data_IF_891645353890
#
_entry.id   IF_891645353890
#
_cell.length_a   1.000
_cell.length_b   1.000
_cell.length_c   1.000
_cell.angle_alpha   90.00
_cell.angle_beta   90.00
_cell.angle_gamma   90.00
#
_symmetry.space_group_name_H-M   'P 1'
#
loop_
_entity.id
_entity.type
_entity.pdbx_description
1 polymer ?
#
# COMPACT_ATOMS: atom_id res chain seq x y z
N UNK A 1 26.65 -20.62 41.34
CA UNK A 1 26.08 -20.03 41.98
C UNK A 1 25.88 -18.37 41.88
N UNK A 2 25.96 -17.63 41.28
CA UNK A 2 26.91 -16.06 41.44
C UNK A 2 25.30 -15.81 40.37
N UNK A 3 24.86 -15.97 39.05
CA UNK A 3 23.69 -15.26 38.61
C UNK A 3 22.29 -15.37 39.04
N UNK A 4 22.41 -15.93 40.38
CA UNK A 4 21.07 -15.49 41.20
C UNK A 4 21.55 -14.09 42.03
N UNK A 5 22.18 -13.54 42.18
CA UNK A 5 22.10 -12.31 42.67
C UNK A 5 22.50 -10.93 42.14
N UNK A 6 22.71 -11.25 40.58
CA UNK A 6 22.89 -9.67 40.00
C UNK A 6 21.47 -9.33 39.86
N UNK A 7 20.75 -10.14 38.82
CA UNK A 7 18.92 -10.17 38.90
C UNK A 7 18.65 -9.36 40.04
N UNK A 8 18.78 -9.32 41.21
CA UNK A 8 18.69 -9.26 42.46
C UNK A 8 18.70 -7.48 42.69
N UNK A 9 20.18 -7.41 42.77
CA UNK A 9 20.63 -5.90 42.58
C UNK A 9 20.81 -4.97 41.36
N UNK A 10 19.86 -5.95 40.64
CA UNK A 10 19.62 -5.25 39.28
C UNK A 10 17.99 -4.74 40.28
N UNK A 11 17.25 -5.48 40.22
CA UNK A 11 16.02 -4.38 41.17
C UNK A 11 15.79 -4.14 41.89
N UNK A 12 17.12 -4.19 43.13
CA UNK A 12 17.21 -3.45 44.28
C UNK A 12 17.80 -1.72 43.62
N UNK A 13 18.45 -1.24 42.98
CA UNK A 13 18.77 -0.67 42.10
C UNK A 13 17.91 0.53 41.34
N UNK A 14 16.82 -0.21 40.38
CA UNK A 14 16.22 0.47 40.00
C UNK A 14 14.88 0.73 40.81
N UNK A 15 14.85 -0.06 42.04
CA UNK A 15 14.19 0.20 43.67
C UNK A 15 14.27 1.56 44.29
N UNK A 16 15.67 1.19 44.55
CA UNK A 16 16.50 2.60 45.20
C UNK A 16 16.67 4.15 44.21
N UNK A 17 16.08 4.10 42.76
CA UNK A 17 16.05 5.13 42.02
C UNK A 17 17.56 5.29 41.49
N UNK A 18 18.60 4.21 41.59
CA UNK A 18 19.82 4.70 41.16
C UNK A 18 19.89 3.85 39.56
N UNK A 19 19.78 5.15 38.82
CA UNK A 19 19.61 5.20 37.35
C UNK A 19 21.33 4.20 36.89
N UNK A 20 21.87 4.80 37.53
CA UNK A 20 23.60 4.60 37.27
C UNK A 20 24.13 3.24 37.43
N UNK A 21 23.66 2.72 38.65
CA UNK A 21 24.34 1.16 39.51
C UNK A 21 23.11 -0.13 38.20
N UNK A 22 21.79 0.63 37.99
CA UNK A 22 21.02 0.59 37.19
C UNK A 22 21.41 0.17 35.97
N UNK A 23 22.00 0.92 35.49
CA UNK A 23 22.82 0.86 34.02
C UNK A 23 23.90 -0.41 33.61
N UNK A 24 24.68 -0.02 35.06
CA UNK A 24 25.91 -1.02 35.39
C UNK A 24 25.26 -2.53 35.28
N UNK A 25 24.44 -3.21 36.54
CA UNK A 25 23.65 -4.41 36.42
C UNK A 25 23.26 -4.77 35.56
N UNK A 26 22.19 -3.87 34.50
CA UNK A 26 22.04 -4.30 33.05
C UNK A 26 22.73 -4.73 32.18
N UNK A 27 23.63 -3.93 32.09
CA UNK A 27 24.83 -4.50 31.36
C UNK A 27 25.64 -5.47 31.55
N UNK A 28 26.25 -5.80 32.62
CA UNK A 28 27.11 -6.97 33.25
C UNK A 28 26.19 -8.03 32.85
N UNK A 29 24.89 -8.22 33.24
CA UNK A 29 24.12 -9.61 33.16
C UNK A 29 23.61 -9.55 31.79
N UNK A 30 23.67 -8.53 30.84
CA UNK A 30 23.11 -8.69 29.17
C UNK A 30 24.09 -8.47 28.11
N UNK A 31 25.72 -8.72 28.55
CA UNK A 31 26.91 -8.09 27.93
C UNK A 31 26.90 -9.62 26.36
N UNK A 32 26.40 -10.79 26.70
CA UNK A 32 26.58 -11.59 25.89
C UNK A 32 25.14 -12.52 25.69
N UNK A 33 24.10 -11.45 26.31
CA UNK A 33 22.61 -11.41 25.74
C UNK A 33 21.96 -11.43 24.48
N UNK A 34 21.13 -12.28 24.16
CA UNK A 34 20.71 -11.72 22.43
C UNK A 34 19.10 -10.61 22.98
N UNK A 35 18.92 -10.01 21.94
CA UNK A 35 17.95 -8.88 21.97
C UNK A 35 16.95 -9.55 22.46
N UNK A 36 16.16 -10.80 22.33
CA UNK A 36 15.08 -11.39 22.67
C UNK A 36 15.11 -12.02 24.08
N UNK A 37 16.59 -11.82 24.34
CA UNK A 37 16.59 -12.32 25.99
C UNK A 37 16.38 -10.94 27.15
N UNK A 38 16.63 -10.19 26.48
CA UNK A 38 17.33 -8.96 26.88
C UNK A 38 15.69 -8.22 26.99
N UNK A 39 14.79 -8.61 26.21
CA UNK A 39 13.65 -8.37 25.84
C UNK A 39 12.62 -9.11 27.22
N UNK A 40 12.65 -10.04 27.28
CA UNK A 40 12.19 -11.18 28.35
C UNK A 40 12.50 -11.19 29.64
N UNK A 41 14.04 -10.30 29.62
CA UNK A 41 14.77 -9.84 31.19
C UNK A 41 13.67 -8.37 31.21
N UNK A 42 12.89 -7.44 30.80
CA UNK A 42 12.52 -6.34 30.67
C UNK A 42 11.04 -6.37 31.32
N UNK A 43 10.77 -7.47 30.63
CA UNK A 43 8.97 -8.13 30.94
C UNK A 43 9.45 -8.16 32.26
N UNK A 44 10.26 -9.68 32.75
CA UNK A 44 10.42 -9.70 34.13
C UNK A 44 10.67 -8.72 35.23
N UNK A 45 11.71 -7.63 34.69
CA UNK A 45 11.58 -6.68 35.47
C UNK A 45 9.95 -5.42 36.11
N UNK A 46 9.49 -5.96 34.92
CA UNK A 46 7.89 -5.12 35.46
C UNK A 46 7.81 -5.92 36.21
N UNK A 47 7.35 -6.84 36.40
CA UNK A 47 6.21 -7.67 37.66
C UNK A 47 7.11 -7.79 38.38
N UNK A 48 8.55 -7.28 39.22
CA UNK A 48 9.36 -7.49 40.47
C UNK A 48 9.97 -6.52 40.95
N UNK A 49 9.66 -5.00 40.01
CA UNK A 49 10.34 -4.15 40.61
C UNK A 49 8.63 -2.63 40.79
N UNK A 50 9.09 -2.36 42.12
CA UNK A 50 7.84 -1.58 42.78
C UNK A 50 7.38 -0.56 42.02
N UNK A 51 5.90 -0.22 42.01
CA UNK A 51 5.38 0.10 41.41
C UNK A 51 5.70 1.72 40.87
N UNK A 52 5.92 2.62 42.07
CA UNK A 52 7.00 3.63 42.23
C UNK A 52 7.87 3.63 41.14
N UNK A 53 8.73 2.90 41.28
CA UNK A 53 9.89 3.05 40.21
C UNK A 53 9.94 2.67 38.78
N UNK A 54 8.55 2.74 37.97
CA UNK A 54 8.50 2.02 36.98
C UNK A 54 9.14 3.56 35.97
N UNK A 55 9.38 4.89 36.27
CA UNK A 55 10.27 5.90 36.03
C UNK A 55 11.63 5.69 35.32
N UNK A 56 12.02 4.83 36.51
CA UNK A 56 13.45 4.41 36.50
C UNK A 56 13.65 3.33 35.76
N UNK A 57 12.90 1.97 35.71
CA UNK A 57 12.69 1.59 34.64
C UNK A 57 12.67 1.62 33.27
N UNK A 58 11.63 2.44 32.97
CA UNK A 58 11.37 3.20 31.48
C UNK A 58 12.77 3.93 31.28
N UNK A 59 13.40 4.58 31.86
CA UNK A 59 14.74 5.32 31.48
C UNK A 59 15.57 4.24 31.05
N UNK A 60 15.74 3.07 32.09
CA UNK A 60 16.85 1.95 31.93
C UNK A 60 16.17 1.29 30.69
N UNK A 61 14.99 1.30 30.02
CA UNK A 61 14.85 0.26 28.87
C UNK A 61 15.12 1.74 27.78
N UNK A 62 14.60 2.57 27.94
CA UNK A 62 14.88 4.20 26.86
C UNK A 62 16.39 3.59 26.32
N UNK A 63 17.05 4.24 27.50
CA UNK A 63 18.84 3.91 27.47
C UNK A 63 19.26 2.64 26.44
N UNK A 64 18.83 1.64 26.63
CA UNK A 64 19.31 0.30 26.28
C UNK A 64 18.64 -0.29 24.73
N UNK A 65 17.39 0.27 24.75
CA UNK A 65 16.93 -0.48 23.37
C UNK A 65 16.55 1.00 22.21
N UNK A 66 16.28 0.01 21.23
CA UNK A 66 15.71 0.75 20.10
C UNK A 66 14.50 1.12 20.35
N UNK A 67 13.87 2.07 19.35
CA UNK A 67 12.13 2.31 19.19
C UNK A 67 11.37 1.02 18.97
N UNK A 68 11.69 0.23 17.87
CA UNK A 68 11.23 -1.01 17.86
C UNK A 68 11.39 -2.27 19.19
N UNK A 69 12.49 -2.38 19.82
CA UNK A 69 12.83 -2.69 21.26
C UNK A 69 11.98 -2.76 21.93
N UNK A 70 11.50 -1.72 22.35
CA UNK A 70 10.95 -0.79 23.07
C UNK A 70 9.48 -0.51 23.43
N UNK A 71 8.77 -1.13 22.08
CA UNK A 71 7.68 -1.62 21.47
C UNK A 71 7.36 -2.82 21.45
N UNK A 72 7.83 -3.98 21.25
CA UNK A 72 7.87 -5.27 21.77
C UNK A 72 8.19 -5.51 23.00
N UNK A 73 8.51 -4.78 24.02
CA UNK A 73 8.67 -4.93 25.54
C UNK A 73 7.61 -3.94 25.59
N UNK A 74 6.87 -3.17 25.59
CA UNK A 74 5.66 -2.79 26.16
C UNK A 74 4.42 -3.35 25.71
N UNK A 75 4.58 -4.19 24.29
CA UNK A 75 3.32 -4.62 24.19
C UNK A 75 3.22 -6.26 24.21
N UNK A 76 4.27 -6.58 25.31
CA UNK A 76 4.15 -8.27 25.83
C UNK A 76 3.33 -7.91 27.03
N UNK A 77 3.35 -6.65 27.77
CA UNK A 77 2.50 -6.46 28.97
C UNK A 77 0.78 -6.04 28.75
N UNK A 78 0.46 -6.90 29.80
CA UNK A 78 -1.30 -6.71 29.85
C UNK A 78 -1.52 -5.23 29.97
N UNK A 79 -2.80 -5.28 29.62
CA UNK A 79 -3.30 -3.77 29.69
C UNK A 79 -3.57 -3.71 31.10
N UNK A 80 -3.94 -4.34 32.35
CA UNK A 80 -3.96 -4.35 33.68
C UNK A 80 -2.70 -3.69 33.89
N UNK A 81 -1.39 -4.14 33.25
CA UNK A 81 0.33 -3.52 33.07
C UNK A 81 0.61 -2.41 32.76
N UNK A 82 -0.07 -1.85 32.00
CA UNK A 82 -0.13 -1.22 31.15
C UNK A 82 -0.61 -0.31 32.16
N UNK A 83 -1.90 -0.14 32.22
CA UNK A 83 -2.46 1.10 33.31
C UNK A 83 -2.21 1.40 34.62
N UNK A 84 -1.41 -0.15 35.63
CA UNK A 84 -0.73 0.19 36.40
C UNK A 84 0.56 0.84 36.09
N UNK A 85 1.25 1.32 35.21
CA UNK A 85 2.92 1.49 34.55
C UNK A 85 2.07 3.13 34.71
N UNK A 86 1.60 3.58 33.83
CA UNK A 86 0.80 5.11 33.17
C UNK A 86 0.54 5.70 34.62
N UNK A 87 -0.16 5.25 35.55
CA UNK A 87 -0.39 5.96 36.45
C UNK A 87 0.86 5.89 37.98
N UNK A 88 2.01 5.33 37.78
CA UNK A 88 2.87 5.23 38.56
C UNK A 88 4.20 5.93 37.67
N UNK A 89 4.24 6.62 36.74
CA UNK A 89 5.27 7.33 35.95
C UNK A 89 5.47 9.06 36.40
N UNK A 90 6.51 9.50 36.81
CA UNK A 90 7.00 10.42 36.86
C UNK A 90 7.05 11.26 35.00
N UNK A 91 6.05 11.93 34.54
CA UNK A 91 6.26 12.26 33.33
C UNK A 91 7.02 12.79 32.97
N UNK A 92 7.12 13.84 33.85
CA UNK A 92 8.11 15.30 33.97
C UNK A 92 9.36 14.82 33.85
N UNK A 93 9.93 13.79 35.01
CA UNK A 93 11.49 13.41 35.22
C UNK A 93 11.58 12.74 33.99
N UNK A 94 10.70 12.06 33.88
CA UNK A 94 11.26 10.82 32.06
C UNK A 94 10.98 11.81 30.94
N UNK A 95 10.41 12.86 30.82
CA UNK A 95 10.69 13.53 29.18
C UNK A 95 12.04 14.21 29.75
N UNK A 96 12.32 15.16 30.88
CA UNK A 96 13.65 16.01 31.34
C UNK A 96 14.68 15.07 30.93
N UNK A 97 14.75 13.47 31.34
CA UNK A 97 15.83 12.93 31.02
C UNK A 97 16.23 12.30 29.62
N UNK A 98 15.04 12.04 28.96
CA UNK A 98 14.86 11.77 27.54
C UNK A 98 15.46 12.68 26.44
N UNK A 99 15.18 14.30 26.98
CA UNK A 99 15.37 15.40 26.25
C UNK A 99 17.05 15.55 26.40
N UNK A 100 17.75 15.54 27.45
CA UNK A 100 18.95 15.77 27.76
C UNK A 100 19.94 14.84 27.44
N UNK A 101 19.38 13.19 27.08
CA UNK A 101 20.17 12.58 26.44
C UNK A 101 20.18 12.23 25.07
N UNK A 102 19.00 13.16 24.59
CA UNK A 102 19.27 13.22 22.81
C UNK A 102 18.22 12.11 22.63
N UNK A 103 17.47 11.24 23.28
CA UNK A 103 16.35 10.39 23.32
C UNK A 103 15.26 10.17 22.87
N UNK A 104 14.37 12.08 22.57
CA UNK A 104 13.35 12.23 22.35
C UNK A 104 12.60 11.52 21.31
N UNK A 105 13.26 11.07 20.41
CA UNK A 105 12.63 9.93 19.51
C UNK A 105 11.76 9.05 20.26
N UNK A 106 12.34 8.75 21.52
CA UNK A 106 11.57 7.45 22.07
C UNK A 106 10.70 7.76 22.92
N UNK A 107 10.62 8.98 23.01
CA UNK A 107 8.58 9.26 23.51
C UNK A 107 7.97 9.02 22.79
N UNK A 108 7.65 9.07 21.63
CA UNK A 108 6.79 8.45 20.81
C UNK A 108 6.20 7.03 21.04
N UNK A 109 7.41 6.28 21.26
CA UNK A 109 6.28 4.79 21.75
C UNK A 109 5.85 5.07 22.86
N UNK A 110 6.27 5.71 23.84
CA UNK A 110 5.90 5.68 25.64
C UNK A 110 4.47 6.77 25.25
N UNK A 111 4.29 7.79 24.44
CA UNK A 111 3.04 8.27 24.05
C UNK A 111 2.19 7.36 23.36
N UNK A 112 2.55 6.72 22.31
CA UNK A 112 1.56 5.93 21.41
C UNK A 112 0.96 4.65 22.54
N UNK A 113 1.85 4.00 23.29
CA UNK A 113 1.43 2.91 24.38
C UNK A 113 0.66 3.15 25.46
N UNK A 114 1.09 4.58 26.25
CA UNK A 114 0.02 4.70 27.25
C UNK A 114 -1.02 6.11 27.24
N UNK A 115 -1.01 6.39 25.88
CA UNK A 115 -1.93 7.31 25.17
C UNK A 115 -2.22 8.59 26.79
N UNK A 116 -0.59 8.90 26.66
CA UNK A 116 -0.65 10.18 27.09
C UNK A 116 0.25 11.48 27.09
N UNK A 117 -0.42 11.76 25.49
CA UNK A 117 -0.48 12.82 24.48
C UNK A 117 -0.41 14.66 25.76
N UNK A 118 -1.27 14.39 26.28
CA UNK A 118 -1.61 16.38 27.19
C UNK A 118 -0.49 15.64 28.09
N UNK A 119 -0.39 14.82 28.86
CA UNK A 119 0.17 15.00 29.87
C UNK A 119 2.28 15.17 29.76
N UNK A 120 2.77 14.71 27.84
CA UNK A 120 3.60 14.71 27.74
C UNK A 120 4.28 16.08 26.72
N UNK A 121 3.38 16.52 26.05
CA UNK A 121 3.12 17.41 25.37
C UNK A 121 3.55 19.06 25.74
N UNK A 122 2.71 19.08 27.25
CA UNK A 122 3.06 19.94 27.71
C UNK A 122 4.50 20.47 28.43
N UNK A 123 5.45 19.44 28.80
CA UNK A 123 6.36 19.00 29.30
C UNK A 123 7.87 19.41 28.17
N UNK A 124 7.08 19.16 27.00
CA UNK A 124 8.43 19.18 25.49
C UNK A 124 9.15 20.68 25.38
N UNK A 125 10.29 21.02 25.43
CA UNK A 125 10.54 22.25 24.89
C UNK A 125 9.85 22.66 23.48
N UNK A 126 9.68 23.82 23.37
CA UNK A 126 9.18 24.74 21.89
C UNK A 126 10.25 23.40 20.72
N UNK A 127 11.31 23.54 20.55
CA UNK A 127 12.05 23.27 19.78
C UNK A 127 12.23 21.67 19.72
N UNK A 128 11.62 20.96 20.64
CA UNK A 128 11.74 19.43 20.18
C UNK A 128 10.53 18.86 19.91
N UNK A 129 9.32 19.28 19.71
CA UNK A 129 8.05 19.25 19.66
C UNK A 129 8.06 18.56 18.27
N UNK A 130 8.65 19.32 17.18
CA UNK A 130 8.27 19.21 15.64
C UNK A 130 9.65 17.77 15.50
N UNK A 131 10.07 17.85 15.97
CA UNK A 131 10.94 16.44 15.41
C UNK A 131 10.35 15.17 16.67
N UNK A 132 9.88 15.14 17.72
CA UNK A 132 8.92 14.19 18.05
C UNK A 132 7.59 13.91 17.34
N UNK A 133 6.96 14.77 17.02
CA UNK A 133 5.54 15.00 15.89
C UNK A 133 6.43 13.93 14.36
N UNK A 134 7.17 14.52 13.94
CA UNK A 134 7.79 13.60 13.01
C UNK A 134 7.96 11.85 13.26
N UNK A 135 8.23 11.87 14.50
CA UNK A 135 9.08 10.64 14.89
C UNK A 135 8.35 9.63 15.35
N UNK A 136 6.53 10.29 15.36
CA UNK A 136 5.16 9.33 15.67
C UNK A 136 4.92 8.77 14.28
N UNK A 137 5.26 9.76 13.11
CA UNK A 137 5.31 9.10 11.98
C UNK A 137 3.45 8.95 11.58
N UNK A 138 2.47 9.23 12.17
CA UNK A 138 1.04 9.01 11.75
C UNK A 138 0.72 9.76 10.89
N UNK A 139 -0.15 9.74 10.48
CA UNK A 139 -1.32 10.77 9.67
C UNK A 139 -1.30 12.18 10.53
N UNK A 140 -1.60 12.14 11.66
CA UNK A 140 -2.58 12.85 12.90
C UNK A 140 -1.44 13.96 13.27
N UNK A 141 0.06 13.38 13.96
CA UNK A 141 0.82 13.96 14.25
C UNK A 141 1.92 14.49 13.19
N UNK A 142 1.55 14.27 11.79
CA UNK A 142 1.98 14.87 10.84
C UNK A 142 1.38 16.20 10.22
N UNK A 143 0.11 16.13 10.34
CA UNK A 143 -0.89 17.02 10.21
C UNK A 143 -0.31 18.01 11.42
N UNK A 144 -0.54 17.71 12.49
CA UNK A 144 0.10 18.82 13.40
C UNK A 144 1.18 19.48 12.99
N UNK A 145 2.67 19.01 13.12
CA UNK A 145 3.47 19.71 12.50
C UNK A 145 3.47 20.50 11.05
N UNK A 146 2.79 20.01 10.72
CA UNK A 146 2.44 20.83 9.62
C UNK A 146 1.40 22.22 9.51
N UNK A 147 0.68 21.99 10.71
CA UNK A 147 0.04 23.34 11.24
C UNK A 147 0.73 24.05 12.07
N UNK A 148 1.73 23.75 13.20
CA UNK A 148 2.48 24.41 13.89
C UNK A 148 3.40 25.63 12.69
N UNK A 149 4.15 24.81 11.74
CA UNK A 149 4.86 25.33 10.55
C UNK A 149 4.00 26.18 9.41
N UNK A 150 3.41 26.02 8.75
CA UNK A 150 2.46 27.05 8.26
C UNK A 150 0.74 26.98 8.18
N UNK A 151 0.32 26.42 9.49
CA UNK A 151 -0.98 27.02 9.91
C UNK A 151 -1.64 26.69 9.08
N UNK A 152 -2.92 27.29 8.98
CA UNK A 152 -4.54 27.13 7.90
C UNK A 152 -3.48 27.13 6.81
N UNK A 153 -2.83 26.92 6.19
CA UNK A 153 -2.49 26.80 4.73
C UNK A 153 -3.58 26.43 3.69
N UNK A 154 -3.42 27.15 2.51
CA UNK A 154 -4.53 26.72 1.44
C UNK A 154 -3.82 25.51 0.64
N UNK A 155 -4.36 24.67 -0.29
CA UNK A 155 -3.70 23.79 -0.88
C UNK A 155 -2.56 23.87 -1.43
N UNK A 156 -2.17 24.87 -2.28
CA UNK A 156 -1.04 25.79 -3.11
C UNK A 156 0.14 25.97 -2.00
N UNK A 157 -0.20 26.19 -0.90
CA UNK A 157 0.77 26.83 0.01
C UNK A 157 1.25 25.84 0.64
N UNK A 158 0.24 24.54 0.86
CA UNK A 158 0.69 23.29 1.41
C UNK A 158 1.13 22.22 0.45
N UNK A 159 0.96 22.45 -1.25
CA UNK A 159 2.04 21.72 -1.24
C UNK A 159 3.59 22.40 -1.76
N UNK A 160 3.62 23.55 -1.94
CA UNK A 160 4.83 24.42 -1.31
C UNK A 160 5.74 23.35 -0.46
N UNK A 161 5.29 23.76 0.92
CA UNK A 161 5.54 23.41 1.93
C UNK A 161 6.09 21.85 2.24
N UNK A 162 4.93 20.75 1.92
CA UNK A 162 5.03 19.53 1.66
C UNK A 162 6.47 18.88 0.15
N UNK A 163 6.47 19.84 -0.95
CA UNK A 163 8.13 19.37 -1.75
C UNK A 163 9.04 19.84 -1.21
N UNK A 164 9.10 21.07 0.01
CA UNK A 164 10.13 21.60 0.51
C UNK A 164 11.06 20.44 1.28
N UNK A 165 9.95 19.83 2.51
CA UNK A 165 9.74 19.52 3.81
C UNK A 165 10.51 18.16 3.63
N UNK A 166 11.64 17.23 4.18
CA UNK A 166 12.18 16.67 3.30
C UNK A 166 11.87 15.36 4.93
N UNK A 167 11.89 15.70 5.80
CA UNK A 167 11.58 14.24 6.94
C UNK A 167 9.96 14.24 6.74
N UNK A 168 9.32 14.84 5.87
CA UNK A 168 7.91 13.77 5.86
C UNK A 168 7.99 12.82 5.13
N UNK A 169 7.12 11.24 5.11
CA UNK A 169 7.37 10.07 4.86
C UNK A 169 6.94 10.57 3.02
N UNK A 170 7.81 10.22 1.94
CA UNK A 170 6.76 10.15 0.59
C UNK A 170 5.37 9.22 0.43
N UNK A 171 5.24 8.33 1.54
CA UNK A 171 3.70 7.69 1.45
C UNK A 171 2.89 8.72 2.12
N UNK A 172 3.07 9.82 2.94
CA UNK A 172 2.21 10.95 3.35
C UNK A 172 2.02 11.90 2.19
N UNK A 173 3.36 12.61 1.60
CA UNK A 173 2.88 13.27 0.46
C UNK A 173 2.46 12.87 -0.72
N UNK A 174 2.41 11.45 -1.02
CA UNK A 174 1.35 10.80 -2.46
C UNK A 174 0.52 10.72 -1.72
N UNK A 175 -0.14 10.68 -0.67
CA UNK A 175 -1.46 10.65 -0.25
C UNK A 175 -1.83 12.02 -0.58
N UNK A 176 -1.49 12.96 0.16
CA UNK A 176 -1.79 14.47 0.18
C UNK A 176 -1.63 14.83 -1.09
N UNK A 177 -0.88 14.69 -2.12
CA UNK A 177 -0.67 14.79 -3.40
C UNK A 177 -2.10 14.61 -4.54
N UNK A 178 -2.18 12.94 -3.94
CA UNK A 178 -2.96 12.54 -4.48
C UNK A 178 -4.36 13.16 -4.36
N UNK A 179 -5.03 13.35 -2.97
CA UNK A 179 -6.08 14.27 -2.43
C UNK A 179 -6.51 15.49 -2.95
N UNK A 180 -5.52 16.49 -3.21
CA UNK A 180 -5.41 17.40 -3.70
C UNK A 180 -5.48 17.77 -4.82
N UNK A 181 -4.74 16.50 -5.93
CA UNK A 181 -5.33 16.20 -7.05
C UNK A 181 -6.33 15.90 -7.41
N UNK A 182 -7.01 15.15 -6.72
CA UNK A 182 -8.67 14.96 -7.39
C UNK A 182 -9.34 16.14 -6.98
N UNK A 183 -9.73 16.74 -5.90
CA UNK A 183 -10.22 18.09 -4.94
C UNK A 183 -10.36 19.57 -5.93
N UNK A 184 -8.88 19.70 -5.95
CA UNK A 184 -8.66 21.25 -6.51
C UNK A 184 -8.10 20.90 -8.06
N UNK A 185 -8.81 21.09 -8.86
CA UNK A 185 -8.00 20.77 -10.61
C UNK A 185 -7.73 21.91 -10.55
N UNK A 186 -7.25 22.97 -9.75
CA UNK A 186 -6.62 24.65 -10.41
C UNK A 186 -5.05 23.89 -10.05
N UNK A 187 -4.90 23.21 -9.13
CA UNK A 187 -3.47 22.72 -8.58
C UNK A 187 -2.95 21.49 -9.85
N UNK A 188 -3.56 21.37 -10.59
CA UNK A 188 -3.73 19.92 -11.24
C UNK A 188 -1.64 19.89 -11.46
N UNK A 189 -1.46 20.60 -12.26
CA UNK A 189 -0.71 20.71 -13.27
C UNK A 189 0.42 20.29 -12.31
N UNK A 190 0.69 21.16 -10.87
CA UNK A 190 1.62 21.34 -10.22
C UNK A 190 1.74 20.34 -9.51
N UNK A 191 0.70 19.68 -9.18
CA UNK A 191 0.39 18.34 -7.83
C UNK A 191 0.83 17.04 -9.22
N UNK A 192 0.45 17.18 -9.98
CA UNK A 192 0.87 16.40 -10.93
C UNK A 192 2.66 16.35 -11.43
N UNK A 193 3.25 16.91 -11.30
CA UNK A 193 4.75 16.78 -11.60
C UNK A 193 5.43 16.42 -10.30
N UNK A 194 4.63 16.74 -9.04
CA UNK A 194 5.30 16.49 -7.63
C UNK A 194 5.15 15.26 -7.37
N UNK A 195 3.59 14.64 -7.68
CA UNK A 195 3.77 12.79 -8.00
C UNK A 195 4.51 12.20 -9.12
N UNK A 196 4.90 12.68 -9.83
CA UNK A 196 5.98 12.03 -10.85
C UNK A 196 7.26 12.07 -10.10
N UNK A 197 7.77 13.56 -9.75
CA UNK A 197 8.90 13.53 -9.00
C UNK A 197 8.91 12.66 -8.13
N UNK A 198 8.21 12.37 -7.40
CA UNK A 198 7.98 12.03 -6.31
C UNK A 198 8.33 10.11 -6.33
N UNK A 199 7.51 9.72 -7.31
CA UNK A 199 7.29 8.58 -7.97
C UNK A 199 8.84 8.15 -8.38
N UNK A 200 9.56 9.12 -9.09
CA UNK A 200 11.39 8.86 -9.73
C UNK A 200 12.11 8.60 -9.26
N UNK A 201 11.98 9.53 -7.41
CA UNK A 201 12.75 9.14 -6.47
C UNK A 201 12.94 8.67 -5.32
N UNK A 202 11.64 8.01 -5.27
CA UNK A 202 11.10 6.90 -3.95
C UNK A 202 10.36 5.93 -4.32
N UNK A 203 11.59 4.57 -4.18
CA UNK A 203 11.61 3.11 -4.37
C UNK A 203 10.39 2.61 -3.18
N UNK A 204 9.85 3.56 -1.98
CA UNK A 204 9.14 3.48 -1.17
C UNK A 204 8.22 3.29 -1.74
N UNK A 205 7.14 3.98 -2.90
CA UNK A 205 5.71 4.46 -3.26
C UNK A 205 5.97 3.10 -3.96
N UNK A 206 4.35 2.30 -3.57
CA UNK A 206 4.32 1.46 -4.57
C UNK A 206 2.88 1.68 -5.63
N UNK A 207 3.01 2.19 -6.80
CA UNK A 207 1.71 2.41 -7.22
C UNK A 207 0.54 1.11 -7.08
N UNK A 208 -0.15 0.59 -6.31
CA UNK A 208 -1.34 0.27 -6.64
C UNK A 208 -2.82 0.23 -7.45
N UNK A 209 -2.80 -1.23 -8.00
CA UNK A 209 -4.38 -0.99 -8.65
C UNK A 209 -5.47 0.13 -8.00
N UNK A 210 -5.49 -0.48 -6.52
CA UNK A 210 -6.71 1.47 -5.88
C UNK A 210 -6.33 2.27 -5.76
N UNK A 211 -5.17 2.49 -6.39
CA UNK A 211 -5.14 4.35 -6.39
C UNK A 211 -4.78 4.68 -7.83
N UNK A 212 -4.85 3.79 -8.71
CA UNK A 212 -5.05 4.14 -10.36
C UNK A 212 -6.18 4.24 -9.98
N UNK A 213 -7.36 3.14 -10.04
CA UNK A 213 -8.83 3.37 -10.25
C UNK A 213 -8.92 4.58 -9.81
N UNK A 214 -8.55 4.60 -8.44
CA UNK A 214 -9.21 6.50 -7.68
C UNK A 214 -8.80 7.40 -8.27
N UNK A 215 -7.20 7.11 -9.07
CA UNK A 215 -7.75 8.87 -9.97
C UNK A 215 -7.94 8.33 -11.08
N UNK A 216 -8.12 7.22 -11.77
CA UNK A 216 -9.59 7.28 -12.70
C UNK A 216 -10.74 7.56 -12.08
N UNK A 217 -11.18 7.43 -11.15
CA UNK A 217 -12.77 7.74 -10.78
C UNK A 217 -12.95 9.44 -10.59
N UNK A 218 -11.76 9.76 -9.66
CA UNK A 218 -11.80 10.94 -9.17
C UNK A 218 -11.18 12.49 -9.97
N UNK A 219 -10.37 12.06 -11.27
CA UNK A 219 -10.26 13.14 -11.92
C UNK A 219 -11.21 13.02 -13.06
N UNK A 220 -11.79 12.14 -13.62
CA UNK A 220 -12.54 11.77 -14.61
C UNK A 220 -12.35 11.94 -15.70
N UNK A 221 -13.04 11.94 -16.90
CA UNK A 221 -12.80 11.36 -18.43
C UNK A 221 -11.57 12.18 -19.28
N UNK A 222 -11.65 13.44 -18.78
CA UNK A 222 -11.34 14.53 -19.62
C UNK A 222 -9.48 14.75 -19.27
N UNK A 223 -9.16 13.95 -17.68
CA UNK A 223 -8.24 13.89 -17.09
C UNK A 223 -7.44 12.97 -16.90
N UNK A 224 -7.81 11.61 -18.17
CA UNK A 224 -7.73 10.25 -18.02
C UNK A 224 -6.20 10.04 -18.61
N UNK A 225 -5.97 11.19 -19.30
CA UNK A 225 -4.50 10.93 -19.72
C UNK A 225 -3.00 10.77 -18.76
N UNK A 226 -3.27 11.60 -17.17
CA UNK A 226 -2.22 10.86 -16.01
C UNK A 226 -2.32 9.26 -15.88
N UNK A 227 -3.88 9.29 -16.04
CA UNK A 227 -3.93 7.91 -15.65
C UNK A 227 -3.31 7.30 -16.40
N UNK A 228 -3.29 7.53 -17.63
CA UNK A 228 -2.65 5.84 -18.80
C UNK A 228 -1.07 6.39 -18.52
N UNK A 229 -0.73 7.92 -18.14
CA UNK A 229 1.13 7.75 -17.42
C UNK A 229 1.10 7.23 -16.33
N UNK A 230 0.71 6.88 -15.12
CA UNK A 230 0.73 6.20 -14.27
C UNK A 230 0.93 4.47 -14.89
N UNK A 231 -0.14 3.70 -15.67
CA UNK A 231 -0.15 2.70 -15.74
C UNK A 231 0.94 2.32 -16.27
N UNK A 232 1.22 2.91 -17.65
CA UNK A 232 2.30 3.44 -18.59
C UNK A 232 3.53 2.88 -18.27
N UNK A 233 3.98 4.01 -16.62
CA UNK A 233 4.91 3.92 -16.23
C UNK A 233 5.41 3.13 -14.66
N UNK A 234 4.46 2.87 -13.93
CA UNK A 234 4.34 2.19 -13.11
C UNK A 234 3.73 0.83 -12.86
N UNK A 235 2.63 0.42 -13.63
CA UNK A 235 2.29 -0.71 -13.46
C UNK A 235 2.85 -2.09 -14.10
N UNK A 236 2.90 -2.40 -13.09
CA UNK A 236 3.27 -4.22 -13.70
C UNK A 236 2.23 -5.19 -13.77
N UNK A 237 1.09 -4.56 -14.05
CA UNK A 237 0.02 -5.06 -14.84
C UNK A 237 -0.13 -4.49 -16.07
N UNK A 238 0.39 -3.52 -16.87
CA UNK A 238 0.12 -3.52 -18.45
C UNK A 238 -0.02 -4.33 -18.88
N UNK A 239 -0.82 -3.96 -19.90
CA UNK A 239 -1.05 -5.20 -21.23
C UNK A 239 -0.08 -5.80 -21.70
N UNK A 240 0.50 -7.33 -21.71
CA UNK A 240 1.29 -7.84 -22.41
C UNK A 240 0.62 -9.26 -22.78
N UNK A 241 0.93 -9.08 -23.95
CA UNK A 241 0.10 -10.37 -24.83
C UNK A 241 0.69 -11.54 -24.08
N UNK A 242 2.23 -11.74 -24.12
CA UNK A 242 2.75 -12.79 -23.71
C UNK A 242 2.88 -13.15 -22.50
N UNK A 243 2.37 -12.58 -21.42
CA UNK A 243 2.07 -12.81 -19.91
C UNK A 243 0.64 -13.55 -19.83
N UNK A 244 0.78 -14.78 -19.22
CA UNK A 244 -0.60 -15.63 -18.71
C UNK A 244 -1.41 -14.95 -17.46
N UNK A 245 -1.90 -14.88 -17.64
CA UNK A 245 -2.99 -14.48 -16.32
C UNK A 245 -4.06 -15.70 -15.68
N UNK A 246 -3.28 -16.59 -15.20
CA UNK A 246 -3.30 -17.85 -14.36
C UNK A 246 -4.42 -17.39 -13.17
N UNK A 247 -5.52 -18.28 -12.68
CA UNK A 247 -6.49 -17.84 -11.32
C UNK A 247 -6.81 -16.58 -11.74
N UNK A 248 -7.86 -16.62 -12.30
CA UNK A 248 -9.12 -15.55 -11.17
C UNK A 248 -9.84 -15.82 -10.75
N UNK A 249 -9.95 -15.19 -9.24
CA UNK A 249 -11.39 -15.25 -8.83
C UNK A 249 -12.04 -13.85 -9.23
N UNK A 250 -13.24 -14.42 -9.84
CA UNK A 250 -14.30 -13.28 -9.79
C UNK A 250 -14.38 -12.60 -9.02
N UNK A 251 -14.46 -11.60 -8.62
CA UNK A 251 -14.61 -10.20 -7.79
C UNK A 251 -15.41 -9.16 -7.96
N UNK A 252 -16.71 -9.62 -7.14
CA UNK A 252 -18.01 -7.94 -7.85
C UNK A 252 -17.34 -6.70 -7.81
N UNK A 253 -16.24 -6.31 -6.66
CA UNK A 253 -15.27 -5.30 -7.32
C UNK A 253 -15.34 -4.45 -8.41
N UNK A 254 -14.55 -5.00 -9.10
CA UNK A 254 -13.96 -5.42 -10.50
C UNK A 254 -15.13 -4.78 -11.64
N UNK A 255 -16.58 -5.48 -11.60
CA UNK A 255 -17.47 -4.85 -11.81
C UNK A 255 -18.15 -3.64 -11.28
N UNK A 256 -18.42 -3.14 -10.41
CA UNK A 256 -18.88 -1.92 -9.53
C UNK A 256 -17.94 -1.21 -10.23
N UNK A 257 -16.44 -1.16 -10.53
CA UNK A 257 -15.68 -0.33 -10.79
C UNK A 257 -15.77 0.00 -12.35
N UNK A 258 -15.88 -0.73 -13.35
CA UNK A 258 -16.74 -0.57 -14.86
C UNK A 258 -18.64 -0.37 -14.78
N UNK A 259 -18.86 -0.51 -13.94
CA UNK A 259 -20.30 0.61 -13.75
C UNK A 259 -19.91 2.08 -13.16
N UNK A 260 -19.13 2.57 -12.51
CA UNK A 260 -18.98 3.74 -12.00
C UNK A 260 -18.32 4.21 -13.41
N UNK A 261 -17.45 3.89 -14.10
CA UNK A 261 -16.40 4.26 -14.80
C UNK A 261 -17.88 4.75 -16.03
N UNK A 262 -18.77 4.18 -16.30
CA UNK A 262 -19.65 3.98 -17.22
C UNK A 262 -20.76 5.17 -17.10
N UNK A 263 -21.68 5.42 -15.18
CA UNK A 263 -22.04 6.41 -14.40
C UNK A 263 -21.39 7.78 -15.05
N UNK A 264 -19.95 7.52 -14.85
CA UNK A 264 -18.63 8.68 -14.71
C UNK A 264 -18.65 9.33 -16.52
N UNK A 265 -19.60 8.94 -17.13
CA UNK A 265 -19.44 8.89 -18.70
C UNK A 265 -18.05 8.62 -19.23
N UNK A 266 -17.44 7.78 -18.80
CA UNK A 266 -16.06 7.30 -19.55
C UNK A 266 -16.24 6.86 -20.66
N UNK A 267 -15.41 7.41 -22.15
CA UNK A 267 -15.41 6.87 -22.96
C UNK A 267 -15.29 5.37 -23.03
N UNK A 268 -15.51 4.33 -23.82
CA UNK A 268 -15.46 3.28 -24.19
C UNK A 268 -14.39 2.95 -24.43
N UNK A 269 -13.49 3.68 -25.23
CA UNK A 269 -11.90 3.55 -25.72
C UNK A 269 -11.40 3.83 -24.10
N UNK A 270 -11.46 3.92 -23.03
CA UNK A 270 -10.74 4.37 -22.09
C UNK A 270 -11.46 3.30 -20.72
N UNK A 271 -12.56 3.01 -20.79
CA UNK A 271 -12.80 1.83 -20.17
C UNK A 271 -12.10 0.53 -20.52
N UNK A 272 -12.01 0.20 -21.54
CA UNK A 272 -11.57 -0.87 -22.58
C UNK A 272 -9.91 -0.94 -22.02
N UNK A 273 -9.31 0.44 -22.15
CA UNK A 273 -7.57 0.87 -21.73
C UNK A 273 -7.75 0.28 -20.17
N UNK A 274 -8.46 0.83 -19.38
CA UNK A 274 -8.71 0.57 -17.58
C UNK A 274 -8.41 -0.88 -17.78
N UNK A 275 -9.59 -1.45 -18.39
CA UNK A 275 -10.11 -3.05 -18.65
C UNK A 275 -8.27 -3.88 -18.87
N UNK A 276 -7.71 -3.84 -19.99
CA UNK A 276 -6.82 -4.04 -20.18
C UNK A 276 -5.67 -4.24 -19.92
N UNK A 277 -5.38 -2.59 -19.03
CA UNK A 277 -3.74 -2.87 -18.50
C UNK A 277 -3.93 -2.20 -17.12
N UNK A 278 -4.79 -3.07 -16.41
CA UNK A 278 -4.97 -3.23 -15.21
C UNK A 278 -5.47 -5.10 -14.50
N UNK A 279 -5.52 -4.75 -13.22
CA UNK A 279 -6.00 -5.84 -12.71
C UNK A 279 -7.27 -6.26 -13.25
N UNK A 280 -8.29 -4.94 -14.01
CA UNK A 280 -9.36 -5.87 -14.26
C UNK A 280 -9.49 -7.19 -15.65
N UNK A 281 -9.02 -7.09 -16.18
CA UNK A 281 -8.78 -8.30 -17.09
C UNK A 281 -8.69 -9.58 -16.30
N UNK A 282 -8.06 -9.31 -15.21
CA UNK A 282 -7.84 -10.62 -14.44
C UNK A 282 -9.31 -11.12 -13.23
N UNK A 283 -10.04 -9.72 -13.08
CA UNK A 283 -10.93 -9.80 -12.05
C UNK A 283 -12.63 -9.59 -12.27
N UNK A 284 -12.76 -9.78 -13.95
CA UNK A 284 -13.51 -9.58 -14.67
C UNK A 284 -13.96 -10.54 -15.95
N UNK A 285 -14.25 -11.21 -16.22
CA UNK A 285 -14.42 -11.94 -17.62
C UNK A 285 -14.39 -11.12 -18.29
N UNK A 286 -14.34 -11.46 -20.13
CA UNK A 286 -14.43 -10.50 -21.05
C UNK A 286 -15.96 -11.02 -21.13
N UNK A 287 -16.60 -11.92 -21.11
CA UNK A 287 -17.79 -11.70 -21.38
C UNK A 287 -18.92 -10.98 -20.58
N UNK A 288 -18.55 -11.05 -19.42
CA UNK A 288 -18.99 -10.55 -18.32
C UNK A 288 -19.03 -8.74 -18.66
N UNK A 289 -17.97 -8.22 -18.88
CA UNK A 289 -18.05 -7.42 -19.32
C UNK A 289 -18.65 -6.78 -20.60
N UNK A 290 -18.66 -7.00 -21.55
CA UNK A 290 -19.03 -6.92 -22.99
C UNK A 290 -20.54 -7.33 -22.56
N UNK A 291 -21.34 -8.20 -21.82
CA UNK A 291 -22.36 -8.56 -21.57
C UNK A 291 -22.95 -6.94 -20.76
N UNK A 292 -22.14 -6.61 -19.65
CA UNK A 292 -22.92 -5.52 -18.73
C UNK A 292 -22.52 -3.63 -19.75
N UNK A 293 -21.72 -3.93 -20.64
CA UNK A 293 -21.57 -2.83 -21.44
C UNK A 293 -22.63 -2.86 -22.02
N UNK A 294 -23.28 -3.66 -22.73
CA UNK A 294 -24.33 -3.81 -23.51
C UNK A 294 -25.74 -3.58 -22.56
N UNK A 295 -25.76 -3.90 -21.38
CA UNK A 295 -26.38 -3.89 -20.17
C UNK A 295 -27.08 -1.64 -20.30
N UNK A 296 -25.96 -1.33 -20.12
CA UNK A 296 -25.62 0.27 -20.16
C UNK A 296 -25.94 0.64 -21.04
N UNK A 297 -26.48 0.00 -22.12
CA UNK A 297 -26.54 0.65 -23.26
C UNK A 297 -25.68 1.03 -24.50
N UNK A 298 -24.49 0.44 -24.54
CA UNK A 298 -23.36 0.67 -25.34
C UNK A 298 -23.53 -0.66 -26.92
N UNK A 299 -23.53 -0.40 -27.70
CA UNK A 299 -23.57 -1.14 -28.87
C UNK A 299 -22.70 -2.22 -29.18
N UNK A 300 -23.25 -3.59 -29.45
CA UNK A 300 -21.85 -4.51 -29.30
C UNK A 300 -21.04 -4.51 -29.93
N UNK A 301 -21.30 -3.72 -31.31
CA UNK A 301 -20.28 -3.55 -32.39
C UNK A 301 -19.16 -2.65 -31.92
N UNK A 302 -19.70 -1.91 -31.41
CA UNK A 302 -18.44 -0.90 -30.65
C UNK A 302 -17.45 -1.29 -29.63
N UNK A 303 -18.16 -2.25 -28.55
CA UNK A 303 -17.27 -2.77 -27.67
C UNK A 303 -16.16 -3.64 -28.56
N UNK A 304 -16.74 -4.52 -29.48
CA UNK A 304 -15.94 -5.36 -29.90
C UNK A 304 -14.49 -4.85 -30.95
N UNK A 305 -15.17 -3.47 -31.20
CA UNK A 305 -14.23 -2.68 -32.00
C UNK A 305 -13.25 -2.34 -31.02
N UNK A 306 -13.51 -1.89 -30.20
CA UNK A 306 -12.19 -1.31 -29.17
C UNK A 306 -11.47 -2.14 -28.31
N UNK A 307 -12.43 -3.46 -28.11
CA UNK A 307 -11.10 -4.54 -28.11
C UNK A 307 -10.54 -5.15 -28.66
N UNK A 308 -11.02 -4.89 -30.25
CA UNK A 308 -9.86 -5.45 -31.44
C UNK A 308 -8.31 -4.37 -31.97
N UNK A 309 -8.26 -3.43 -30.62
CA UNK A 309 -7.35 -2.78 -30.79
C UNK A 309 -5.99 -2.82 -29.68
N UNK A 310 -6.46 -4.58 -29.14
CA UNK A 310 -5.64 -5.48 -28.44
C UNK A 310 -5.44 -7.06 -29.37
N UNK A 311 -4.70 -7.47 -29.28
CA UNK A 311 -4.18 -8.78 -29.37
C UNK A 311 -4.24 -9.39 -28.67
N UNK A 312 -4.81 -10.61 -28.35
CA UNK A 312 -5.09 -11.86 -27.52
C UNK A 312 -4.41 -13.06 -27.66
N UNK A 313 -3.81 -13.28 -26.42
CA UNK A 313 -2.81 -14.43 -26.62
C UNK A 313 -3.91 -16.27 -26.42
N UNK A 314 -3.68 -16.84 -26.61
CA UNK A 314 -4.46 -18.31 -25.85
C UNK A 314 -4.49 -19.39 -26.48
N UNK A 315 -4.62 -20.09 -25.46
CA UNK A 315 -3.73 -21.69 -25.73
C UNK A 315 -4.61 -22.55 -26.70
N UNK A 316 -4.50 -23.19 -27.85
CA UNK A 316 -5.52 -24.20 -27.98
C UNK A 316 -5.73 -25.38 -26.99
N UNK A 317 -7.12 -25.75 -27.28
CA UNK A 317 -7.53 -27.00 -26.14
C UNK A 317 -8.34 -27.60 -27.02
N UNK A 318 -8.76 -27.85 -27.74
CA UNK A 318 -9.17 -28.69 -29.01
C UNK A 318 -9.52 -28.36 -30.38
N UNK A 319 -9.12 -29.15 -31.25
CA UNK A 319 -9.62 -29.15 -32.66
C UNK A 319 -10.44 -30.11 -33.23
N UNK A 320 -11.86 -29.34 -33.52
CA UNK A 320 -12.94 -30.23 -34.14
C UNK A 320 -13.03 -30.54 -35.41
N UNK A 321 -13.30 -31.39 -35.62
CA UNK A 321 -13.92 -31.90 -36.82
C UNK A 321 -14.59 -30.66 -37.89
N UNK A 322 -14.08 -30.40 -39.19
CA UNK A 322 -14.61 -28.87 -39.77
C UNK A 322 -13.40 -28.04 -39.55
N UNK A 323 -12.39 -27.60 -38.99
CA UNK A 323 -11.54 -26.68 -38.91
C UNK A 323 -11.86 -25.77 -37.65
N UNK A 324 -13.21 -26.30 -36.82
CA UNK A 324 -12.94 -25.25 -35.82
C UNK A 324 -11.79 -25.65 -34.43
N UNK A 325 -11.42 -24.52 -34.04
CA UNK A 325 -10.31 -24.72 -32.80
C UNK A 325 -11.15 -24.00 -31.64
N UNK A 326 -10.82 -24.72 -30.50
CA UNK A 326 -11.09 -24.09 -29.03
C UNK A 326 -9.94 -23.87 -28.18
N UNK A 327 -10.16 -22.22 -27.96
CA UNK A 327 -8.89 -21.74 -27.21
C UNK A 327 -9.11 -21.19 -25.76
N UNK A 328 -8.24 -21.26 -25.29
CA UNK A 328 -8.54 -20.88 -23.77
C UNK A 328 -7.84 -19.44 -23.86
N UNK A 329 -8.57 -18.09 -23.31
CA UNK A 329 -7.38 -16.72 -23.30
C UNK A 329 -6.62 -17.19 -22.53
N UNK A 330 -5.30 -16.70 -22.58
CA UNK A 330 -4.13 -16.52 -21.92
C UNK A 330 -3.90 -15.06 -20.82
N UNK A 331 -4.06 -14.19 -22.70
CA UNK A 331 -3.77 -12.38 -21.24
C UNK A 331 -5.02 -11.52 -21.10
N UNK A 332 -6.28 -12.45 -20.88
CA UNK A 332 -7.73 -11.77 -20.24
C UNK A 332 -8.26 -13.13 -20.17
N UNK A 333 -8.66 -13.06 -18.64
CA UNK A 333 -10.07 -13.81 -18.35
C UNK A 333 -11.43 -14.38 -18.76
N UNK A 334 -11.20 -15.37 -19.21
CA UNK A 334 -12.83 -15.60 -19.67
C UNK A 334 -13.20 -16.97 -19.20
N UNK A 335 -14.38 -16.86 -19.05
CA UNK A 335 -15.38 -17.99 -18.83
C UNK A 335 -15.74 -19.31 -19.44
N UNK A 336 -15.22 -18.98 -20.90
CA UNK A 336 -15.25 -19.57 -21.95
C UNK A 336 -14.50 -19.65 -23.06
N UNK A 337 -14.54 -21.23 -23.22
CA UNK A 337 -13.21 -21.00 -24.78
C UNK A 337 -13.67 -20.49 -25.64
N UNK A 338 -13.06 -19.69 -26.08
CA UNK A 338 -13.48 -19.07 -27.50
C UNK A 338 -13.03 -20.10 -28.89
N UNK A 339 -14.19 -19.59 -29.94
CA UNK A 339 -13.86 -20.68 -31.03
C UNK A 339 -13.72 -19.95 -32.35
N UNK A 340 -13.05 -20.67 -33.17
CA UNK A 340 -12.89 -19.64 -34.62
C UNK A 340 -12.43 -20.92 -35.01
N UNK A 341 -12.51 -20.96 -36.79
CA UNK A 341 -12.92 -21.67 -37.68
C UNK A 341 -11.84 -21.49 -38.90
N UNK A 342 -10.88 -22.06 -38.89
CA UNK A 342 -9.60 -22.23 -39.33
C UNK A 342 -10.48 -22.02 -41.16
N UNK A 343 -11.74 -22.44 -41.71
CA UNK A 343 -11.75 -22.43 -43.22
C UNK A 343 -12.25 -20.93 -43.54
N UNK A 344 -12.63 -20.04 -42.47
CA UNK A 344 -12.73 -18.44 -42.64
C UNK A 344 -11.69 -17.71 -42.82
N UNK A 345 -10.98 -18.19 -42.23
CA UNK A 345 -9.47 -17.46 -42.24
C UNK A 345 -8.44 -17.57 -43.66
N UNK A 346 -7.93 -16.58 -44.34
CA UNK A 346 -7.01 -16.59 -45.32
C UNK A 346 -5.79 -17.14 -44.29
N UNK A 347 -5.61 -18.02 -43.23
CA UNK A 347 -4.18 -18.27 -42.68
C UNK A 347 -3.88 -19.65 -43.54
N UNK A 348 -2.40 -19.88 -44.04
CA UNK A 348 -1.89 -21.08 -44.50
C UNK A 348 -1.13 -21.90 -43.57
N UNK A 349 -1.73 -21.73 -41.94
CA UNK A 349 -0.97 -22.17 -41.30
C UNK A 349 -1.45 -23.14 -40.24
N UNK A 350 -1.12 -24.07 -40.07
CA UNK A 350 -1.03 -25.87 -39.39
C UNK A 350 -1.03 -25.08 -37.92
N UNK A 351 -2.00 -25.70 -37.26
CA UNK A 351 -2.11 -25.28 -35.68
C UNK A 351 -2.54 -27.02 -34.69
N UNK A 352 -1.44 -26.72 -33.86
CA UNK A 352 -1.84 -28.31 -33.24
C UNK A 352 -2.03 -27.64 -31.49
N UNK A 353 -2.76 -28.80 -31.14
CA UNK A 353 -3.27 -28.76 -29.38
C UNK A 353 -1.97 -28.81 -28.90
N UNK A 354 -2.52 -27.28 -27.87
CA UNK A 354 -0.87 -26.87 -26.65
C UNK A 354 -0.04 -25.95 -27.66
N UNK A 355 -0.53 -25.25 -28.90
CA UNK A 355 0.22 -23.86 -29.52
C UNK A 355 -0.57 -22.86 -29.32
N UNK A 356 0.27 -21.92 -28.92
CA UNK A 356 -0.43 -20.40 -28.06
C UNK A 356 -0.43 -19.77 -29.46
N UNK A 357 -1.54 -18.93 -29.74
CA UNK A 357 -2.48 -18.37 -30.74
C UNK A 357 -2.48 -17.02 -30.55
N UNK A 358 -2.48 -16.45 -31.13
CA UNK A 358 -2.40 -14.70 -31.26
C UNK A 358 -3.66 -14.08 -32.17
N UNK A 359 -4.77 -13.28 -31.75
CA UNK A 359 -5.89 -13.49 -32.26
C UNK A 359 -6.98 -12.27 -31.58
N UNK A 360 -7.35 -11.37 -32.65
CA UNK A 360 -8.59 -10.05 -32.61
C UNK A 360 -10.28 -10.55 -32.45
N UNK A 361 -10.91 -10.27 -32.21
CA UNK A 361 -12.39 -10.62 -31.80
C UNK A 361 -13.04 -9.86 -32.67
N UNK A 362 -13.90 -10.40 -33.76
CA UNK A 362 -14.74 -9.97 -34.58
C UNK A 362 -16.49 -10.14 -34.09
N UNK A 363 -16.51 -10.97 -33.25
CA UNK A 363 -18.25 -10.96 -33.38
C UNK A 363 -18.59 -11.89 -32.04
N UNK A 364 -19.68 -11.64 -31.52
CA UNK A 364 -19.98 -12.14 -30.68
C UNK A 364 -22.06 -12.61 -30.72
N UNK A 365 -22.27 -13.39 -30.53
CA UNK A 365 -23.85 -13.63 -30.59
C UNK A 365 -24.81 -13.53 -29.51
N UNK A 366 -26.19 -14.28 -29.07
CA UNK A 366 -26.81 -14.10 -28.46
C UNK A 366 -27.42 -15.58 -28.01
N UNK A 367 -27.13 -16.90 -29.31
CA UNK A 367 -27.18 -18.09 -29.73
C UNK A 367 -26.15 -19.09 -28.95
N UNK A 368 -25.25 -18.71 -28.24
CA UNK A 368 -24.44 -19.05 -27.11
C UNK A 368 -22.64 -19.69 -27.24
N UNK A 369 -22.62 -18.74 -28.86
CA UNK A 369 -21.00 -18.40 -29.21
C UNK A 369 -21.00 -17.49 -28.83
N UNK A 370 -20.01 -17.10 -27.97
CA UNK A 370 -20.17 -15.40 -27.33
C UNK A 370 -18.50 -14.84 -28.34
N UNK A 371 -18.03 -15.55 -28.80
CA UNK A 371 -16.74 -14.81 -29.92
C UNK A 371 -16.18 -15.98 -30.50
N UNK A 372 -16.24 -15.00 -31.83
CA UNK A 372 -15.89 -15.54 -33.37
C UNK A 372 -14.35 -14.39 -33.37
N UNK A 373 -13.26 -15.61 -33.80
CA UNK A 373 -11.82 -14.56 -33.96
C UNK A 373 -12.04 -13.69 -35.35
N UNK A 374 -11.56 -12.31 -35.51
CA UNK A 374 -11.17 -12.27 -36.51
C UNK A 374 -10.02 -12.23 -37.17
N UNK A 375 -8.98 -12.57 -36.90
CA UNK A 375 -7.52 -12.40 -37.55
C UNK A 375 -6.55 -13.39 -36.31
N UNK A 376 -6.10 -14.53 -36.88
CA UNK A 376 -4.78 -15.00 -35.87
C UNK A 376 -3.27 -14.82 -36.58
N UNK A 377 -2.68 -14.43 -35.27
CA UNK A 377 -0.82 -14.81 -35.99
C UNK A 377 -0.51 -15.47 -34.91
N UNK A 378 0.69 -15.98 -35.84
CA UNK A 378 1.61 -16.89 -34.27
C UNK A 378 3.14 -16.10 -33.76
N UNK A 379 3.36 -14.79 -34.89
CA UNK A 379 3.91 -13.78 -33.91
C UNK A 379 3.35 -12.24 -34.08
N UNK A 380 3.52 -11.76 -32.66
CA UNK A 380 2.98 -10.27 -32.65
C UNK A 380 4.80 -9.87 -32.17
N UNK A 381 4.77 -9.09 -33.44
CA UNK A 381 6.59 -8.82 -32.76
C UNK A 381 5.60 -7.21 -32.24
N UNK A 382 6.63 -7.01 -30.79
CA UNK A 382 6.09 -6.10 -30.02
C UNK A 382 6.29 -4.66 -30.57
#
# INVERSE_FOLDING_TARGET
MEESNVHLDLVKSINNCDLVMASAYFNNITEVSTANQRIALCNYLFYNVDKNNYTVLLLLICKFFSVNNIRKILEALSEDKIYSIKNNIDFKYLVWMLINENLDNKLSIIIETFDCEDDVFSLIPEDKKDILLLHMNTEMYIEQYIYRNVGCCNDDELLDFLASEHNISGKYKFKKYKKIMINNLSLREKTEKLILDLLENSDDIIISMKTIISFAIGLGEENFFFVKQLINSYSSQKYNVNKCINGARENNEGMYIIYNLVNAKYSLQNIIYLFMNTKLRSQVTLDRLVDKLIDLGYYEENIINEINNYWISGEIKYIEDGGNIRVCPMSVFSSRLMTFNLNYQKSNDVYHIGDVIYYKIYCFFQDGKKFIIDCICKNVKE
#
